data_IF_678766734774
#
_entry.id   IF_678766734774
#
_cell.length_a   1.000
_cell.length_b   1.000
_cell.length_c   1.000
_cell.angle_alpha   90.00
_cell.angle_beta   90.00
_cell.angle_gamma   90.00
#
_symmetry.space_group_name_H-M   'P 1'
#
loop_
_entity.id
_entity.type
_entity.pdbx_description
1 polymer ?
#
# COMPACT_ATOMS: atom_id res chain seq x y z
N UNK A 1 9.68 -7.09 39.19
CA UNK A 1 8.80 -8.19 38.85
C UNK A 1 8.80 -8.28 37.23
N UNK A 2 9.53 -9.54 36.79
CA UNK A 2 9.59 -10.18 35.42
C UNK A 2 8.31 -10.44 34.60
N UNK A 3 7.71 -10.10 33.67
CA UNK A 3 6.52 -10.94 33.29
C UNK A 3 7.51 -11.91 32.30
N UNK A 4 6.83 -13.01 32.00
CA UNK A 4 7.35 -13.83 30.90
C UNK A 4 6.08 -14.03 30.11
N UNK A 5 7.01 -13.91 28.58
CA UNK A 5 5.44 -14.48 27.64
C UNK A 5 5.21 -15.66 27.51
N UNK A 6 4.16 -16.29 27.35
CA UNK A 6 3.95 -17.43 26.99
C UNK A 6 3.90 -18.17 26.04
N UNK A 7 4.16 -17.17 24.92
CA UNK A 7 4.20 -17.91 23.83
C UNK A 7 5.25 -18.02 23.37
N UNK A 8 6.36 -17.14 23.43
CA UNK A 8 7.76 -17.20 22.88
C UNK A 8 8.77 -17.38 24.24
N UNK A 9 8.65 -17.12 25.24
CA UNK A 9 9.69 -17.76 26.53
C UNK A 9 10.45 -16.60 26.53
N UNK A 10 10.37 -15.22 25.78
CA UNK A 10 11.59 -14.10 25.65
C UNK A 10 11.43 -13.20 27.10
N UNK A 11 12.17 -12.91 27.59
CA UNK A 11 12.58 -12.07 29.11
C UNK A 11 12.11 -10.86 27.99
N UNK A 12 11.18 -10.36 28.43
CA UNK A 12 11.29 -8.65 28.15
C UNK A 12 11.72 -8.01 29.65
N UNK A 13 12.76 -7.33 29.36
CA UNK A 13 13.44 -6.66 30.58
C UNK A 13 12.87 -5.32 30.00
N UNK A 14 12.03 -4.92 31.45
CA UNK A 14 11.02 -3.52 31.80
C UNK A 14 11.76 -2.88 31.12
N UNK A 15 11.42 -2.14 29.96
CA UNK A 15 11.81 -0.60 29.23
C UNK A 15 13.10 -0.03 30.58
N UNK A 16 14.57 -0.30 30.59
CA UNK A 16 15.74 0.68 30.98
C UNK A 16 15.29 2.03 30.64
N UNK A 17 14.86 2.76 31.58
CA UNK A 17 14.69 4.06 31.74
C UNK A 17 15.70 4.85 30.61
N UNK A 18 15.79 5.51 29.75
CA UNK A 18 16.45 6.16 28.99
C UNK A 18 17.71 6.74 29.83
N UNK A 19 18.42 6.11 29.86
CA UNK A 19 19.66 6.21 31.06
C UNK A 19 20.41 6.92 30.82
N UNK A 20 20.05 7.92 32.00
CA UNK A 20 21.59 9.31 32.54
C UNK A 20 22.83 8.58 31.48
N UNK A 21 23.29 9.35 30.63
CA UNK A 21 24.61 8.74 30.01
C UNK A 21 25.63 9.18 31.17
N UNK A 22 26.01 8.22 31.70
CA UNK A 22 26.87 8.33 32.73
C UNK A 22 28.45 8.27 31.75
N UNK A 23 28.82 9.10 31.06
CA UNK A 23 29.97 9.80 30.56
C UNK A 23 31.04 10.00 31.04
N UNK A 24 30.62 10.05 32.37
CA UNK A 24 31.12 10.97 33.03
C UNK A 24 32.63 10.29 33.37
N UNK A 25 33.83 10.81 33.39
CA UNK A 25 35.31 10.08 33.63
C UNK A 25 35.40 10.83 34.71
N UNK A 26 36.10 10.03 35.92
CA UNK A 26 36.37 10.72 37.10
C UNK A 26 37.43 12.01 36.99
N UNK A 27 37.47 12.83 37.26
CA UNK A 27 38.14 14.46 37.26
C UNK A 27 38.42 15.21 38.57
N UNK A 28 39.17 16.08 38.76
CA UNK A 28 39.43 17.09 39.55
C UNK A 28 38.22 17.86 39.18
N UNK A 29 37.60 18.89 39.68
CA UNK A 29 36.68 20.00 39.81
C UNK A 29 37.32 20.64 38.82
N UNK A 30 38.79 21.33 38.98
CA UNK A 30 39.10 22.36 38.20
C UNK A 30 39.41 21.78 36.74
N UNK A 31 39.32 20.61 36.05
CA UNK A 31 39.18 20.03 34.69
C UNK A 31 37.88 20.14 34.39
N UNK A 32 36.66 19.94 34.96
CA UNK A 32 35.56 19.94 34.59
C UNK A 32 34.94 21.44 34.00
N UNK A 33 35.67 22.18 34.93
CA UNK A 33 35.27 23.76 34.51
C UNK A 33 36.25 24.61 33.71
N UNK A 34 37.02 24.15 33.13
CA UNK A 34 38.28 24.28 31.74
C UNK A 34 37.73 23.73 30.90
N UNK A 35 36.69 21.86 31.10
CA UNK A 35 36.25 21.56 29.74
C UNK A 35 35.16 22.28 29.17
N UNK A 36 34.30 22.63 30.40
CA UNK A 36 33.28 23.99 30.33
C UNK A 36 33.59 25.19 29.70
N UNK A 37 34.38 25.65 29.59
CA UNK A 37 34.77 26.91 28.97
C UNK A 37 35.40 26.64 27.73
N UNK A 38 36.23 25.24 27.30
CA UNK A 38 36.64 24.69 25.74
C UNK A 38 35.60 24.57 25.19
N UNK A 39 34.06 24.24 25.56
CA UNK A 39 32.91 24.44 24.50
C UNK A 39 32.20 25.49 24.43
N UNK A 40 33.15 26.57 25.05
CA UNK A 40 32.14 28.32 24.54
C UNK A 40 33.26 28.63 24.00
N UNK A 41 35.01 28.46 23.98
CA UNK A 41 35.88 29.51 23.31
C UNK A 41 36.95 28.44 22.65
N UNK A 42 37.57 29.11 21.36
CA UNK A 42 38.32 28.39 20.69
C UNK A 42 39.33 27.93 21.27
N UNK A 43 39.93 28.34 22.28
CA UNK A 43 41.37 28.34 22.82
C UNK A 43 41.69 26.89 22.63
N UNK A 44 42.98 26.29 22.71
CA UNK A 44 43.81 25.25 22.40
C UNK A 44 43.39 24.18 23.84
N UNK A 45 43.14 23.25 23.87
CA UNK A 45 43.05 22.18 25.46
C UNK A 45 44.46 22.27 25.73
N UNK A 46 44.71 21.92 27.19
CA UNK A 46 46.19 21.84 27.40
C UNK A 46 46.23 20.40 28.26
N UNK A 47 47.39 20.41 28.95
CA UNK A 47 47.63 18.73 28.72
C UNK A 47 46.47 17.86 29.67
N UNK A 48 46.12 18.32 30.79
CA UNK A 48 45.70 18.00 31.50
C UNK A 48 43.88 17.65 31.02
N UNK A 49 43.98 18.34 30.07
CA UNK A 49 42.13 18.50 29.39
C UNK A 49 42.43 17.76 28.15
N UNK A 50 43.50 17.70 27.80
CA UNK A 50 43.80 16.77 26.59
C UNK A 50 43.18 15.14 27.07
N UNK A 51 43.74 14.96 27.76
CA UNK A 51 43.66 13.43 28.33
C UNK A 51 42.41 13.13 29.06
N UNK A 52 41.67 14.20 29.49
CA UNK A 52 40.21 13.82 29.78
C UNK A 52 39.12 14.10 28.93
N UNK A 53 39.38 14.98 27.73
CA UNK A 53 38.53 14.50 26.75
C UNK A 53 38.58 13.58 25.38
N UNK A 54 40.13 13.20 25.38
CA UNK A 54 40.63 11.90 24.94
C UNK A 54 40.30 10.49 25.68
N UNK A 55 39.75 10.58 27.02
CA UNK A 55 39.14 9.39 27.60
C UNK A 55 37.60 9.44 27.33
N UNK A 56 37.03 11.20 27.54
CA UNK A 56 35.53 11.41 26.70
C UNK A 56 35.15 10.68 25.50
N UNK A 57 36.48 10.87 24.53
CA UNK A 57 36.17 10.35 23.12
C UNK A 57 35.87 9.08 23.05
N UNK A 58 37.42 8.26 23.43
CA UNK A 58 37.25 6.89 23.66
C UNK A 58 35.77 6.15 24.62
N UNK A 59 35.67 6.85 25.41
CA UNK A 59 34.51 5.92 26.36
C UNK A 59 33.11 6.15 25.39
N UNK A 60 33.13 7.57 24.93
CA UNK A 60 31.71 7.78 24.19
C UNK A 60 31.98 6.73 22.52
N UNK A 61 32.82 6.56 21.87
CA UNK A 61 33.49 6.50 20.86
C UNK A 61 33.22 4.67 20.81
N UNK A 62 33.40 3.71 22.37
CA UNK A 62 33.05 2.65 22.11
C UNK A 62 31.34 2.17 22.52
N UNK A 63 30.69 3.06 23.26
CA UNK A 63 29.40 2.84 23.34
C UNK A 63 28.61 3.56 22.35
N UNK A 64 28.84 4.58 21.26
CA UNK A 64 28.54 4.01 19.63
C UNK A 64 28.91 3.00 19.40
N UNK A 65 29.78 2.76 18.91
CA UNK A 65 29.97 1.18 18.45
C UNK A 65 29.36 0.25 18.73
N UNK A 66 28.83 -0.53 20.57
CA UNK A 66 27.92 -1.45 21.19
C UNK A 66 26.61 -1.21 20.63
N UNK A 67 26.41 0.04 20.36
CA UNK A 67 24.52 0.55 19.99
C UNK A 67 24.55 0.00 18.75
N UNK A 68 25.97 0.76 17.91
CA UNK A 68 25.38 0.36 16.68
C UNK A 68 25.31 -1.13 16.44
N UNK A 69 26.09 -1.84 16.61
CA UNK A 69 25.66 -3.46 16.66
C UNK A 69 24.36 -3.80 16.99
N UNK A 70 23.94 -3.29 18.28
CA UNK A 70 23.34 -4.17 18.68
C UNK A 70 22.37 -2.97 17.97
N UNK A 71 22.02 -2.02 17.35
CA UNK A 71 20.80 -2.23 16.64
C UNK A 71 21.15 -2.45 15.11
N UNK A 72 21.99 -2.93 14.41
CA UNK A 72 22.17 -3.83 13.50
C UNK A 72 21.78 -5.46 13.44
N UNK A 73 21.98 -5.88 14.80
CA UNK A 73 21.24 -7.23 15.07
C UNK A 73 19.53 -6.93 15.54
N UNK A 74 19.18 -6.05 15.68
CA UNK A 74 17.94 -5.82 15.72
C UNK A 74 17.16 -5.36 14.56
N UNK A 75 18.15 -4.84 13.64
CA UNK A 75 17.84 -4.39 12.41
C UNK A 75 17.65 -5.86 11.73
N UNK A 76 18.41 -6.69 11.76
CA UNK A 76 18.34 -8.37 10.84
C UNK A 76 17.11 -8.93 11.75
N UNK A 77 16.94 -8.79 12.75
CA UNK A 77 15.81 -9.78 13.39
C UNK A 77 14.63 -8.80 13.09
N UNK A 78 14.29 -7.90 12.74
CA UNK A 78 13.58 -7.37 12.17
C UNK A 78 13.16 -7.96 10.89
N UNK A 79 13.89 -7.67 9.93
CA UNK A 79 13.64 -8.05 8.35
C UNK A 79 13.63 -9.72 8.24
N UNK A 80 14.30 -10.22 9.44
CA UNK A 80 13.58 -12.37 9.32
C UNK A 80 12.49 -12.05 9.63
N UNK A 81 11.41 -11.31 10.35
CA UNK A 81 10.29 -11.16 10.95
C UNK A 81 9.66 -10.86 10.09
N UNK A 82 9.91 -9.67 9.05
CA UNK A 82 9.10 -9.18 8.49
C UNK A 82 8.97 -10.16 7.10
N UNK A 83 9.67 -10.87 6.34
CA UNK A 83 9.81 -11.56 5.87
C UNK A 83 8.92 -13.22 5.85
N UNK A 84 9.17 -13.77 7.70
CA UNK A 84 8.40 -15.09 7.68
C UNK A 84 7.05 -14.16 8.08
N UNK A 85 6.50 -12.78 8.29
CA UNK A 85 5.28 -12.23 8.28
C UNK A 85 4.42 -12.07 6.69
N UNK A 86 5.63 -11.76 5.77
CA UNK A 86 5.00 -11.86 4.87
C UNK A 86 4.24 -13.02 3.70
N UNK A 87 5.40 -14.03 4.43
CA UNK A 87 5.50 -15.70 3.88
C UNK A 87 4.12 -15.72 4.39
N UNK A 88 3.86 -16.18 5.45
CA UNK A 88 2.30 -16.37 6.21
C UNK A 88 1.67 -15.66 5.80
N UNK A 89 1.42 -14.38 5.48
CA UNK A 89 0.35 -13.39 5.21
C UNK A 89 -0.10 -13.57 3.84
N UNK A 90 0.90 -14.21 3.14
CA UNK A 90 0.25 -14.86 1.81
C UNK A 90 -0.21 -16.19 1.55
N UNK A 91 0.48 -16.89 2.41
CA UNK A 91 -0.30 -18.39 2.48
C UNK A 91 -1.39 -18.44 3.63
N UNK A 92 -1.83 -17.07 4.29
CA UNK A 92 -2.86 -17.08 4.74
C UNK A 92 -4.22 -16.68 3.57
N UNK A 93 -3.49 -15.73 3.40
CA UNK A 93 -4.81 -14.92 1.98
C UNK A 93 -5.09 -16.42 0.82
N UNK A 94 -4.22 -17.64 0.77
CA UNK A 94 -4.38 -18.18 -0.70
C UNK A 94 -5.17 -19.25 -0.02
N UNK A 95 -4.78 -19.51 1.69
CA UNK A 95 -5.88 -20.36 2.06
C UNK A 95 -7.49 -19.52 2.31
N UNK A 96 -7.70 -18.88 2.53
CA UNK A 96 -8.98 -17.85 3.16
C UNK A 96 -9.27 -17.76 1.67
N UNK A 97 -9.05 -17.63 0.67
CA UNK A 97 -8.94 -17.14 -0.55
C UNK A 97 -9.82 -18.77 -1.03
N UNK A 98 -9.44 -20.18 -0.37
CA UNK A 98 -10.05 -21.34 -1.24
C UNK A 98 -11.25 -21.79 -0.12
N UNK A 99 -11.12 -21.35 0.83
CA UNK A 99 -12.62 -21.31 1.85
C UNK A 99 -13.51 -20.58 1.78
N UNK A 100 -13.04 -19.25 0.57
CA UNK A 100 -14.31 -18.12 -0.01
C UNK A 100 -15.71 -18.90 -0.29
N UNK A 101 -16.90 -18.41 0.03
CA UNK A 101 -17.99 -18.71 -0.02
C UNK A 101 -18.55 -18.53 -1.70
N UNK A 102 -17.98 -17.93 -2.05
CA UNK A 102 -17.88 -17.40 -3.24
C UNK A 102 -17.70 -18.60 -4.70
N UNK A 103 -16.45 -19.25 -4.48
CA UNK A 103 -16.16 -20.83 -4.87
C UNK A 103 -17.26 -21.47 -4.82
N UNK A 104 -17.76 -21.20 -3.75
CA UNK A 104 -18.91 -22.58 -3.64
C UNK A 104 -20.69 -22.00 -4.07
N UNK A 105 -20.60 -20.68 -4.40
CA UNK A 105 -21.67 -20.37 -4.88
C UNK A 105 -22.83 -20.82 -6.42
N UNK A 106 -23.72 -21.40 -6.46
CA UNK A 106 -24.22 -22.05 -7.91
C UNK A 106 -23.72 -20.47 -8.42
N UNK A 107 -23.87 -21.25 -10.09
CA UNK A 107 -23.45 -20.13 -11.36
C UNK A 107 -24.91 -19.10 -11.15
N UNK A 108 -26.17 -19.20 -11.13
CA UNK A 108 -27.32 -18.62 -11.04
C UNK A 108 -27.18 -17.80 -10.44
N UNK A 109 -26.98 -18.02 -8.53
CA UNK A 109 -26.30 -16.95 -7.64
C UNK A 109 -25.69 -15.90 -8.24
N UNK A 110 -24.54 -16.85 -9.02
CA UNK A 110 -22.80 -15.48 -9.14
C UNK A 110 -23.99 -14.65 -10.26
N UNK A 111 -24.93 -15.27 -11.25
CA UNK A 111 -25.11 -14.40 -12.49
C UNK A 111 -26.40 -13.29 -11.89
N UNK A 112 -27.07 -13.91 -11.76
CA UNK A 112 -27.59 -12.35 -10.27
C UNK A 112 -27.11 -11.88 -9.31
N UNK A 113 -25.93 -11.90 -8.57
CA UNK A 113 -25.08 -10.83 -8.18
C UNK A 113 -24.56 -9.77 -9.78
N UNK A 114 -23.82 -10.95 -10.78
CA UNK A 114 -23.49 -9.82 -11.77
C UNK A 114 -24.12 -8.67 -11.92
N UNK A 115 -25.60 -9.09 -12.35
CA UNK A 115 -26.66 -8.48 -12.67
C UNK A 115 -26.56 -7.20 -11.93
N UNK A 116 -26.66 -7.05 -10.87
CA UNK A 116 -26.39 -5.99 -10.02
C UNK A 116 -25.08 -5.20 -10.69
N UNK A 117 -24.49 -5.39 -10.71
CA UNK A 117 -23.45 -4.41 -11.20
C UNK A 117 -23.44 -3.69 -12.02
N UNK A 118 -24.55 -3.92 -13.12
CA UNK A 118 -24.88 -3.29 -14.13
C UNK A 118 -25.32 -2.04 -13.83
N UNK A 119 -25.13 -1.11 -13.37
CA UNK A 119 -25.56 0.02 -12.92
C UNK A 119 -26.94 0.42 -13.03
N UNK A 120 -28.05 0.51 -12.00
CA UNK A 120 -29.30 0.82 -12.51
C UNK A 120 -29.13 2.85 -12.19
N UNK A 121 -29.32 2.80 -13.70
CA UNK A 121 -29.58 4.72 -14.05
C UNK A 121 -29.07 5.92 -13.61
N UNK A 122 -28.10 6.54 -12.82
CA UNK A 122 -28.14 7.00 -12.28
C UNK A 122 -26.39 7.65 -12.45
N UNK A 123 -25.71 6.97 -12.92
CA UNK A 123 -24.25 7.53 -13.90
C UNK A 123 -23.94 6.68 -15.00
N UNK A 124 -23.99 7.63 -15.80
CA UNK A 124 -22.91 7.16 -16.89
C UNK A 124 -21.86 6.20 -17.24
N UNK A 125 -21.73 5.17 -16.75
CA UNK A 125 -21.56 3.88 -16.30
C UNK A 125 -21.38 3.84 -18.05
N UNK A 126 -20.07 4.69 -18.34
CA UNK A 126 -19.73 4.95 -19.62
C UNK A 126 -18.23 3.56 -19.83
N UNK A 127 -19.16 2.77 -20.60
CA UNK A 127 -18.17 1.68 -20.70
C UNK A 127 -16.86 1.44 -21.54
N UNK A 128 -16.06 3.05 -21.10
CA UNK A 128 -15.30 3.50 -21.04
C UNK A 128 -13.67 2.70 -21.34
N UNK A 129 -13.74 2.02 -20.29
CA UNK A 129 -12.65 0.60 -19.96
C UNK A 129 -13.01 -1.03 -19.89
N UNK A 130 -11.90 -1.58 -20.12
CA UNK A 130 -12.31 -2.87 -19.16
C UNK A 130 -12.29 -3.30 -18.15
N UNK A 131 -12.01 -2.31 -17.15
CA UNK A 131 -12.50 -2.00 -15.79
C UNK A 131 -13.80 -1.51 -15.30
N UNK A 132 -14.73 -1.30 -16.05
CA UNK A 132 -16.08 -1.50 -15.92
C UNK A 132 -17.02 -2.76 -16.44
N UNK A 133 -18.15 -2.67 -15.60
CA UNK A 133 -19.23 -4.00 -15.57
C UNK A 133 -19.30 -3.84 -17.16
N UNK A 134 -19.76 -5.34 -18.20
CA UNK A 134 -19.88 -6.32 -17.34
C UNK A 134 -17.94 -7.34 -17.54
N UNK A 135 -17.03 -6.35 -18.33
CA UNK A 135 -15.85 -7.30 -18.56
C UNK A 135 -14.94 -7.03 -17.36
N UNK A 136 -15.29 -5.98 -16.44
CA UNK A 136 -14.55 -6.63 -15.54
C UNK A 136 -14.29 -8.00 -14.65
N UNK A 137 -15.90 -7.97 -14.83
CA UNK A 137 -16.21 -9.84 -14.07
C UNK A 137 -15.53 -10.81 -14.98
N UNK A 138 -14.95 -10.93 -16.37
CA UNK A 138 -14.26 -11.62 -17.11
C UNK A 138 -12.91 -11.71 -16.69
N UNK A 139 -12.45 -10.39 -15.97
CA UNK A 139 -11.26 -11.00 -15.57
C UNK A 139 -10.65 -11.24 -13.77
N UNK A 140 -11.76 -11.49 -13.19
CA UNK A 140 -11.61 -12.07 -12.08
C UNK A 140 -11.39 -13.60 -11.49
N UNK A 141 -11.86 -14.34 -12.10
CA UNK A 141 -11.19 -15.99 -12.43
C UNK A 141 -12.13 -16.63 -13.61
N UNK A 142 -11.47 -17.92 -14.03
CA UNK A 142 -11.61 -18.51 -14.87
C UNK A 142 -13.43 -19.18 -14.94
N UNK A 143 -13.99 -19.50 -13.38
CA UNK A 143 -15.36 -19.47 -13.14
C UNK A 143 -15.83 -18.24 -13.54
N UNK A 144 -15.83 -17.21 -13.10
CA UNK A 144 -16.54 -15.90 -13.20
C UNK A 144 -16.24 -15.70 -14.62
N UNK A 145 -15.81 -15.69 -15.23
CA UNK A 145 -15.32 -15.22 -16.43
C UNK A 145 -16.29 -16.24 -17.26
N UNK A 146 -16.29 -17.81 -17.15
CA UNK A 146 -17.17 -18.69 -18.07
C UNK A 146 -18.86 -17.91 -17.28
N UNK A 147 -19.20 -17.99 -16.69
CA UNK A 147 -20.12 -17.73 -16.14
C UNK A 147 -20.63 -16.49 -16.90
N UNK A 148 -19.84 -15.20 -16.77
CA UNK A 148 -20.40 -13.73 -17.24
C UNK A 148 -20.43 -13.66 -18.95
N UNK A 149 -19.16 -14.70 -19.65
CA UNK A 149 -19.53 -14.68 -20.65
C UNK A 149 -20.88 -15.68 -20.84
N UNK A 150 -21.46 -16.83 -20.66
CA UNK A 150 -22.44 -17.43 -21.04
C UNK A 150 -24.09 -16.97 -20.37
N UNK A 151 -23.66 -15.51 -19.59
CA UNK A 151 -24.86 -14.92 -18.90
C UNK A 151 -25.25 -13.70 -20.11
N UNK A 152 -26.10 -13.95 -21.20
CA UNK A 152 -26.43 -12.89 -22.18
C UNK A 152 -26.57 -11.51 -21.73
N UNK A 153 -27.41 -11.54 -20.41
CA UNK A 153 -28.50 -10.55 -19.70
C UNK A 153 -26.97 -9.36 -19.12
N UNK A 154 -26.05 -9.94 -18.95
CA UNK A 154 -25.21 -8.86 -19.05
C UNK A 154 -24.37 -7.83 -19.68
N UNK A 155 -24.39 -8.78 -21.30
CA UNK A 155 -24.02 -7.87 -22.40
C UNK A 155 -24.55 -7.42 -22.92
N UNK A 156 -26.25 -7.41 -22.77
CA UNK A 156 -27.45 -6.58 -23.35
C UNK A 156 -27.30 -5.08 -23.37
N UNK A 157 -26.54 -4.17 -22.31
CA UNK A 157 -26.88 -2.73 -21.98
C UNK A 157 -25.19 -2.14 -23.11
N UNK A 158 -25.29 -1.40 -24.06
CA UNK A 158 -24.76 -0.77 -24.76
C UNK A 158 -24.50 0.82 -24.34
N UNK A 159 -23.77 1.77 -23.70
CA UNK A 159 -23.26 2.94 -23.74
C UNK A 159 -22.62 3.57 -25.37
N UNK A 160 -23.49 4.71 -25.69
CA UNK A 160 -22.27 5.02 -27.01
C UNK A 160 -22.41 6.51 -26.19
N UNK A 161 -21.26 7.26 -25.96
CA UNK A 161 -21.02 8.56 -26.01
C UNK A 161 -20.29 9.16 -27.14
N UNK A 162 -20.70 10.60 -27.86
CA UNK A 162 -20.19 11.00 -28.52
C UNK A 162 -19.40 12.33 -28.04
N UNK A 163 -18.17 12.74 -28.47
CA UNK A 163 -17.13 12.16 -29.25
C UNK A 163 -16.54 10.51 -28.11
N UNK A 164 -17.08 9.53 -28.67
CA UNK A 164 -16.46 8.35 -27.91
C UNK A 164 -15.12 7.88 -28.53
N UNK A 165 -14.59 6.88 -27.35
CA UNK A 165 -13.03 6.66 -27.64
C UNK A 165 -13.38 5.11 -27.00
N UNK A 166 -14.55 4.59 -27.82
CA UNK A 166 -14.84 2.97 -27.29
C UNK A 166 -14.21 2.10 -28.73
N UNK A 167 -13.16 1.39 -27.92
CA UNK A 167 -12.95 0.35 -29.37
C UNK A 167 -13.87 -0.44 -30.02
N UNK A 168 -14.36 -0.54 -31.48
CA UNK A 168 -15.41 -0.74 -32.15
C UNK A 168 -15.35 -2.69 -31.79
N UNK A 169 -13.97 -3.07 -31.97
CA UNK A 169 -13.93 -4.46 -30.97
C UNK A 169 -14.87 -4.59 -29.93
N UNK A 170 -14.34 -4.27 -28.96
CA UNK A 170 -15.44 -4.13 -27.46
C UNK A 170 -17.04 -3.89 -27.64
N UNK A 171 -17.18 -3.24 -28.45
CA UNK A 171 -18.55 -2.98 -28.60
C UNK A 171 -19.28 -4.34 -29.83
N UNK A 172 -18.69 -4.59 -30.49
CA UNK A 172 -18.79 -5.99 -31.67
C UNK A 172 -19.05 -7.09 -30.46
N UNK A 173 -17.64 -7.56 -29.89
CA UNK A 173 -17.73 -8.34 -28.88
C UNK A 173 -18.97 -8.62 -27.91
N UNK A 174 -19.54 -7.31 -27.38
CA UNK A 174 -20.71 -7.01 -26.43
C UNK A 174 -22.13 -7.53 -27.54
N UNK A 175 -21.93 -7.12 -28.94
CA UNK A 175 -23.14 -7.56 -29.25
C UNK A 175 -22.88 -8.83 -29.68
N UNK A 176 -22.19 -9.28 -29.96
CA UNK A 176 -22.27 -10.82 -30.29
C UNK A 176 -22.49 -11.61 -28.91
N UNK A 177 -22.20 -11.21 -27.31
CA UNK A 177 -22.77 -11.63 -26.31
C UNK A 177 -24.24 -11.23 -26.05
N UNK A 178 -24.61 -10.71 -26.32
CA UNK A 178 -26.00 -10.16 -26.10
C UNK A 178 -27.06 -10.81 -26.63
N UNK A 179 -28.17 -11.21 -26.33
CA UNK A 179 -29.32 -11.87 -26.69
C UNK A 179 -30.43 -10.87 -27.44
N UNK A 180 -30.51 -9.88 -26.08
CA UNK A 180 -30.90 -8.57 -26.83
C UNK A 180 -30.47 -7.62 -26.67
N UNK A 181 -30.43 -6.48 -27.25
CA UNK A 181 -29.62 -5.35 -26.96
C UNK A 181 -30.51 -3.47 -26.44
N UNK A 182 -29.69 -3.34 -25.90
CA UNK A 182 -30.25 -1.71 -25.49
C UNK A 182 -29.42 -0.90 -25.30
N UNK A 183 -29.45 -0.38 -26.78
CA UNK A 183 -28.48 1.00 -26.73
C UNK A 183 -28.77 2.02 -26.26
N UNK A 184 -27.96 2.78 -25.55
CA UNK A 184 -28.48 4.30 -24.88
C UNK A 184 -27.39 5.16 -25.48
N UNK A 185 -27.87 6.14 -26.81
CA UNK A 185 -27.27 7.28 -26.73
C UNK A 185 -27.05 8.04 -26.10
N UNK A 186 -25.63 8.96 -25.86
CA UNK A 186 -25.55 10.18 -25.28
C UNK A 186 -24.86 10.97 -26.13
N UNK A 187 -25.34 11.69 -26.17
CA UNK A 187 -24.51 13.17 -27.32
C UNK A 187 -24.43 14.12 -26.26
N UNK A 188 -23.05 14.59 -26.15
CA UNK A 188 -22.50 15.83 -25.78
C UNK A 188 -23.48 17.17 -26.17
N UNK A 189 -24.24 17.60 -25.55
CA UNK A 189 -24.32 19.17 -26.31
C UNK A 189 -23.27 20.47 -25.99
N UNK A 190 -22.29 20.14 -27.44
CA UNK A 190 -21.83 20.98 -27.92
C UNK A 190 -22.56 21.57 -28.95
N UNK A 191 -23.65 22.28 -28.54
CA UNK A 191 -24.31 23.48 -29.34
C UNK A 191 -23.21 23.79 -30.51
N UNK A 192 -22.90 23.81 -31.36
CA UNK A 192 -22.01 24.47 -32.58
C UNK A 192 -22.71 25.91 -32.50
N UNK A 193 -22.07 26.96 -31.67
CA UNK A 193 -22.78 28.34 -31.78
C UNK A 193 -22.30 29.11 -33.37
N UNK A 194 -21.89 28.19 -33.77
CA UNK A 194 -22.02 29.18 -35.44
C UNK A 194 -22.76 28.79 -35.98
N UNK A 195 -23.52 29.71 -36.60
CA UNK A 195 -24.56 29.13 -37.68
C UNK A 195 -24.00 28.61 -39.32
N UNK A 196 -24.43 27.31 -39.35
CA UNK A 196 -24.13 26.87 -40.16
C UNK A 196 -24.63 27.50 -42.31
N UNK A 197 -24.59 28.86 -41.90
CA UNK A 197 -25.12 29.77 -43.56
C UNK A 197 -23.67 29.59 -44.08
N UNK A 198 -22.69 29.55 -43.38
CA UNK A 198 -21.47 29.79 -44.33
C UNK A 198 -20.80 28.13 -45.30
N UNK A 199 -21.85 27.21 -45.55
CA UNK A 199 -21.78 26.09 -46.09
C UNK A 199 -22.13 25.51 -47.45
N UNK A 200 -22.96 26.82 -47.42
CA UNK A 200 -23.34 26.89 -49.31
C UNK A 200 -22.92 28.03 -49.91
N UNK A 201 -21.96 28.73 -49.75
CA UNK A 201 -21.71 30.21 -50.29
C UNK A 201 -20.16 29.51 -51.34
#
# INVERSE_FOLDING_TARGET
>A
MSFRCSECGAFTTRGEELGSFDLTVTVAPQTLARYQRLLTTNTPPEGPELAYIRAIVSKTGARLTRLDDEISVLQDRLKQLEEERSALGDYHVQNTAMLSPLRRMPAEVLSEIFSWTLSPVHAPLTVKRLRDSPWVLTHVSSRWRAIALSTSSLWSLVYIEYPGIYSLAMIRAQVDRARTLKVHFSGSQRRDSRPQTEMFK
#
